data_IF_360279545318
#
_entry.id   IF_360279545318
#
_cell.length_a   1.000
_cell.length_b   1.000
_cell.length_c   1.000
_cell.angle_alpha   90.00
_cell.angle_beta   90.00
_cell.angle_gamma   90.00
#
_symmetry.space_group_name_H-M   'P 1'
#
loop_
_entity.id
_entity.type
_entity.pdbx_description
1 polymer ?
#
# COMPACT_ATOMS: atom_id res chain seq x y z
N UNK A 1 -3.49 -24.73 -34.12
CA UNK A 1 -3.80 -23.55 -33.23
C UNK A 1 -4.97 -22.71 -34.38
N UNK A 2 -5.22 -21.87 -33.76
CA UNK A 2 -6.55 -20.48 -34.46
C UNK A 2 -5.39 -18.68 -34.62
N UNK A 3 -5.03 -18.08 -35.64
CA UNK A 3 -4.38 -17.12 -35.37
C UNK A 3 -3.37 -17.22 -35.08
N UNK A 4 -1.67 -18.44 -35.27
CA UNK A 4 -0.80 -18.30 -34.75
C UNK A 4 0.43 -17.94 -35.81
N UNK A 5 1.20 -17.25 -35.59
CA UNK A 5 1.61 -16.30 -36.38
C UNK A 5 3.16 -17.48 -35.98
N UNK A 6 4.19 -18.17 -36.78
CA UNK A 6 5.40 -18.89 -36.89
C UNK A 6 5.02 -20.20 -36.57
N UNK A 7 6.33 -21.21 -35.74
CA UNK A 7 6.37 -22.42 -35.84
C UNK A 7 5.85 -23.41 -34.66
N UNK A 8 4.93 -24.10 -34.80
CA UNK A 8 4.59 -24.83 -33.47
C UNK A 8 4.00 -24.64 -32.02
N UNK A 9 3.08 -23.54 -32.75
CA UNK A 9 2.31 -22.92 -31.64
C UNK A 9 1.00 -23.54 -31.41
N UNK A 10 1.02 -24.02 -30.11
CA UNK A 10 -1.01 -24.47 -30.03
C UNK A 10 -1.85 -23.53 -29.19
N UNK A 11 -2.50 -23.34 -29.91
CA UNK A 11 -3.72 -22.78 -28.98
C UNK A 11 -4.06 -21.44 -29.93
N UNK A 12 -4.20 -20.33 -29.49
CA UNK A 12 -4.47 -18.52 -30.47
C UNK A 12 -3.82 -17.96 -30.16
N UNK A 13 -3.60 -17.48 -31.53
CA UNK A 13 -3.17 -15.83 -31.51
C UNK A 13 -1.66 -15.81 -30.92
N UNK A 14 -0.84 -17.04 -31.19
CA UNK A 14 0.32 -16.92 -30.68
C UNK A 14 1.56 -16.15 -31.84
N UNK A 15 2.61 -15.36 -31.59
CA UNK A 15 3.24 -15.18 -32.61
C UNK A 15 5.33 -15.61 -31.90
N UNK A 16 5.28 -16.28 -32.99
CA UNK A 16 7.21 -17.01 -32.56
C UNK A 16 6.66 -18.24 -32.56
N UNK A 17 7.79 -19.04 -31.88
CA UNK A 17 7.84 -20.34 -31.64
C UNK A 17 8.00 -21.11 -30.22
N UNK A 18 6.99 -22.55 -30.83
CA UNK A 18 6.91 -23.69 -29.52
C UNK A 18 5.82 -22.35 -28.20
N UNK A 19 4.93 -21.77 -28.43
CA UNK A 19 4.23 -21.18 -27.37
C UNK A 19 2.54 -21.87 -27.23
N UNK A 20 2.49 -22.57 -26.55
CA UNK A 20 0.92 -23.04 -26.30
C UNK A 20 0.38 -22.19 -25.22
N UNK A 21 -1.07 -21.66 -25.97
CA UNK A 21 -1.84 -21.02 -24.80
C UNK A 21 -2.49 -19.93 -25.98
N UNK A 22 -2.39 -18.53 -25.45
CA UNK A 22 -3.28 -17.79 -26.25
C UNK A 22 -2.48 -16.41 -25.77
N UNK A 23 -2.35 -15.78 -26.95
CA UNK A 23 -1.32 -14.46 -27.58
C UNK A 23 -0.11 -14.17 -26.90
N UNK A 24 0.48 -14.90 -26.75
CA UNK A 24 1.81 -14.99 -26.55
C UNK A 24 3.08 -15.32 -27.37
N UNK A 25 3.83 -14.13 -26.97
CA UNK A 25 4.92 -13.42 -28.56
C UNK A 25 6.29 -14.06 -28.03
N UNK A 26 6.68 -15.02 -28.90
CA UNK A 26 8.38 -15.34 -28.16
C UNK A 26 9.20 -16.66 -28.75
N UNK A 27 9.40 -17.31 -27.85
CA UNK A 27 9.82 -19.14 -27.74
C UNK A 27 9.47 -19.37 -26.13
N UNK A 28 9.16 -20.95 -26.59
CA UNK A 28 8.53 -21.96 -25.82
C UNK A 28 7.87 -21.10 -24.21
N UNK A 29 7.02 -20.08 -24.63
CA UNK A 29 5.85 -19.58 -23.52
C UNK A 29 4.78 -20.62 -23.08
N UNK A 30 4.29 -20.40 -22.10
CA UNK A 30 3.35 -21.60 -21.61
C UNK A 30 1.93 -20.43 -21.42
N UNK A 31 0.82 -20.52 -21.63
CA UNK A 31 -0.18 -19.52 -21.36
C UNK A 31 -0.86 -18.64 -21.75
N UNK A 32 -1.02 -17.19 -21.29
CA UNK A 32 -1.75 -16.43 -21.82
C UNK A 32 -0.54 -14.64 -22.06
N UNK A 33 -0.51 -14.93 -22.95
CA UNK A 33 0.04 -13.21 -23.24
C UNK A 33 1.22 -12.86 -22.31
N UNK A 34 2.20 -14.27 -22.49
CA UNK A 34 3.71 -13.78 -22.20
C UNK A 34 4.42 -13.46 -23.34
N UNK A 35 5.23 -12.19 -23.10
CA UNK A 35 6.44 -11.70 -23.91
C UNK A 35 8.11 -12.33 -23.97
N UNK A 36 8.53 -12.69 -24.57
CA UNK A 36 10.25 -13.24 -24.63
C UNK A 36 10.18 -15.13 -24.10
N UNK A 37 10.80 -15.86 -23.58
CA UNK A 37 11.00 -16.81 -23.77
C UNK A 37 11.23 -17.39 -22.88
N UNK A 38 10.62 -18.91 -22.93
CA UNK A 38 9.95 -20.22 -21.30
C UNK A 38 9.05 -19.11 -20.51
N UNK A 39 8.64 -18.26 -20.48
CA UNK A 39 7.63 -18.25 -19.14
C UNK A 39 6.53 -18.77 -19.41
N UNK A 40 6.09 -19.17 -17.94
CA UNK A 40 5.05 -20.01 -17.91
C UNK A 40 3.71 -19.72 -17.03
N UNK A 41 2.55 -19.27 -17.43
CA UNK A 41 1.75 -18.68 -16.56
C UNK A 41 1.06 -17.06 -17.60
N UNK A 42 0.57 -16.04 -16.36
CA UNK A 42 0.15 -15.28 -17.52
C UNK A 42 0.89 -14.00 -17.15
N UNK A 43 0.75 -13.09 -18.44
CA UNK A 43 1.33 -11.71 -18.44
C UNK A 43 2.45 -11.47 -17.86
N UNK A 44 3.23 -12.56 -18.55
CA UNK A 44 5.03 -11.98 -17.89
C UNK A 44 5.89 -11.83 -19.39
N UNK A 45 6.78 -10.83 -18.48
CA UNK A 45 7.82 -10.12 -19.66
C UNK A 45 9.25 -10.29 -19.34
N UNK A 46 9.86 -11.24 -20.27
CA UNK A 46 11.35 -11.66 -20.15
C UNK A 46 11.84 -12.85 -20.20
N UNK A 47 12.92 -13.46 -19.77
CA UNK A 47 13.18 -14.90 -19.11
C UNK A 47 12.79 -15.83 -18.71
N UNK A 48 12.06 -17.01 -18.54
CA UNK A 48 12.09 -17.88 -17.77
C UNK A 48 11.35 -18.07 -16.65
N UNK A 49 10.10 -16.93 -16.55
CA UNK A 49 9.63 -16.68 -15.11
C UNK A 49 8.36 -17.29 -15.03
N UNK A 50 8.13 -18.45 -14.47
CA UNK A 50 7.12 -19.34 -13.71
C UNK A 50 6.18 -18.09 -12.55
N UNK A 51 4.68 -18.49 -13.21
CA UNK A 51 3.89 -17.24 -12.28
C UNK A 51 3.04 -16.46 -13.23
N UNK A 52 2.95 -15.53 -12.59
CA UNK A 52 2.21 -14.09 -13.57
C UNK A 52 2.40 -12.96 -13.18
N UNK A 53 2.57 -11.81 -14.30
CA UNK A 53 3.02 -10.57 -13.65
C UNK A 53 4.30 -10.51 -13.22
N UNK A 54 5.51 -11.17 -13.92
CA UNK A 54 6.83 -10.36 -13.53
C UNK A 54 7.48 -10.43 -14.53
N UNK A 55 8.08 -9.45 -14.52
CA UNK A 55 9.30 -8.59 -15.57
C UNK A 55 11.01 -8.82 -15.49
N UNK A 56 11.81 -9.47 -16.02
CA UNK A 56 13.06 -9.30 -15.86
C UNK A 56 13.24 -11.15 -16.43
N UNK A 57 13.99 -11.47 -15.50
CA UNK A 57 14.38 -13.07 -15.46
C UNK A 57 14.33 -14.06 -14.43
N UNK A 58 14.03 -15.40 -14.39
CA UNK A 58 14.21 -16.49 -13.92
C UNK A 58 13.23 -16.16 -12.26
N UNK A 59 12.39 -15.58 -12.74
CA UNK A 59 11.26 -15.01 -11.12
C UNK A 59 9.94 -16.06 -11.03
N UNK A 60 10.26 -16.56 -10.03
CA UNK A 60 9.07 -17.95 -9.72
C UNK A 60 8.17 -17.20 -8.58
N UNK A 61 6.93 -17.19 -9.44
CA UNK A 61 5.56 -16.36 -8.49
C UNK A 61 4.88 -15.14 -9.02
N UNK A 62 4.68 -14.03 -8.08
CA UNK A 62 4.22 -12.74 -9.02
C UNK A 62 4.45 -11.54 -8.72
N UNK A 63 4.29 -10.10 -9.12
CA UNK A 63 4.71 -9.12 -8.79
C UNK A 63 5.84 -8.98 -8.67
N UNK A 64 6.85 -9.85 -9.32
CA UNK A 64 8.69 -9.75 -9.27
C UNK A 64 9.58 -8.83 -10.06
N UNK A 65 10.17 -7.86 -10.17
CA UNK A 65 10.79 -7.18 -10.59
C UNK A 65 12.72 -6.82 -10.60
N UNK A 66 13.35 -7.44 -11.25
CA UNK A 66 14.76 -7.93 -11.82
C UNK A 66 14.59 -9.22 -11.80
N UNK A 67 15.65 -10.02 -10.97
CA UNK A 67 16.11 -11.44 -11.91
C UNK A 67 16.46 -12.49 -10.51
N UNK A 68 15.74 -13.55 -10.71
CA UNK A 68 16.19 -14.75 -9.91
C UNK A 68 15.04 -14.73 -8.27
N UNK A 69 14.18 -13.75 -8.72
CA UNK A 69 13.42 -13.32 -7.15
C UNK A 69 12.15 -15.06 -7.21
N UNK A 70 12.52 -15.56 -5.69
CA UNK A 70 10.99 -16.51 -5.85
C UNK A 70 10.12 -16.15 -4.49
N UNK A 71 8.90 -16.11 -5.22
CA UNK A 71 8.01 -15.18 -4.20
C UNK A 71 7.10 -14.38 -4.59
N UNK A 72 6.55 -13.50 -3.91
CA UNK A 72 6.03 -12.24 -4.37
C UNK A 72 5.96 -11.21 -3.98
N UNK A 73 6.22 -9.74 -5.03
CA UNK A 73 6.52 -8.32 -4.62
C UNK A 73 7.93 -8.07 -4.04
N UNK A 74 8.87 -8.86 -4.71
CA UNK A 74 10.25 -8.31 -4.45
C UNK A 74 10.90 -7.90 -5.61
N UNK A 75 11.82 -6.72 -4.95
CA UNK A 75 12.38 -5.21 -6.02
C UNK A 75 14.05 -6.18 -5.97
N UNK A 76 14.77 -6.12 -6.55
CA UNK A 76 15.70 -6.01 -6.88
C UNK A 76 16.62 -8.31 -7.27
N UNK A 77 17.28 -8.44 -6.89
CA UNK A 77 17.68 -9.62 -7.18
C UNK A 77 18.30 -10.98 -6.44
N UNK A 78 17.60 -11.89 -6.72
CA UNK A 78 17.99 -13.03 -5.72
C UNK A 78 17.46 -13.34 -4.46
N UNK A 79 16.06 -12.65 -4.46
CA UNK A 79 15.17 -12.50 -3.10
C UNK A 79 13.97 -13.82 -2.98
N UNK A 80 14.23 -14.73 -1.86
CA UNK A 80 13.22 -15.78 -1.79
C UNK A 80 12.24 -15.41 -0.59
N UNK A 81 11.05 -15.53 -0.84
CA UNK A 81 9.85 -15.17 0.22
C UNK A 81 9.44 -13.38 -0.57
N UNK A 82 8.52 -13.03 0.59
CA UNK A 82 8.15 -12.17 -0.12
C UNK A 82 8.23 -10.64 0.36
N UNK A 83 8.09 -9.62 -0.56
CA UNK A 83 8.32 -8.25 -0.06
C UNK A 83 9.82 -7.15 -0.02
N UNK A 84 10.36 -8.20 -0.57
CA UNK A 84 11.91 -8.03 0.05
C UNK A 84 12.37 -6.53 -1.29
N UNK A 85 13.23 -5.90 -0.65
CA UNK A 85 14.29 -4.54 -1.32
C UNK A 85 15.32 -5.20 -1.50
N UNK A 86 16.23 -5.58 -2.47
CA UNK A 86 17.70 -5.53 -2.42
C UNK A 86 18.10 -6.68 -3.23
N UNK A 87 19.16 -7.28 -2.70
CA UNK A 87 20.09 -8.40 -3.09
C UNK A 87 20.06 -9.63 -2.20
N UNK A 88 19.49 -10.66 -2.49
CA UNK A 88 19.95 -12.17 -1.61
C UNK A 88 19.26 -12.14 -0.73
N UNK A 89 18.37 -11.93 0.25
CA UNK A 89 17.45 -11.63 0.76
C UNK A 89 16.62 -13.14 1.34
N UNK A 90 16.69 -13.56 1.96
CA UNK A 90 15.88 -14.78 2.50
C UNK A 90 14.67 -14.45 3.78
N UNK A 91 13.66 -14.46 3.26
CA UNK A 91 12.52 -14.55 4.30
C UNK A 91 11.28 -13.31 4.07
N UNK A 92 10.95 -12.43 4.58
CA UNK A 92 9.91 -11.60 4.10
C UNK A 92 9.93 -10.47 4.69
N UNK A 93 9.80 -9.14 3.80
CA UNK A 93 10.08 -8.24 4.17
C UNK A 93 11.53 -7.33 4.85
N UNK A 94 12.29 -7.57 3.96
CA UNK A 94 13.88 -7.18 4.21
C UNK A 94 14.37 -6.35 3.49
N UNK A 95 14.87 -5.41 3.82
CA UNK A 95 15.52 -4.59 3.34
C UNK A 95 17.08 -4.47 3.29
N UNK A 96 17.80 -4.21 2.47
CA UNK A 96 19.29 -4.88 1.94
C UNK A 96 19.78 -5.86 2.03
N UNK A 97 21.01 -6.40 2.32
CA UNK A 97 21.70 -7.30 1.53
C UNK A 97 22.06 -8.83 2.40
N UNK A 98 21.70 -9.88 1.46
CA UNK A 98 22.49 -11.44 2.63
C UNK A 98 21.57 -11.55 3.47
N UNK A 99 20.51 -10.99 3.68
CA UNK A 99 19.82 -11.32 5.23
C UNK A 99 18.98 -12.74 5.18
N UNK A 100 19.41 -13.12 5.86
CA UNK A 100 18.26 -14.61 6.29
C UNK A 100 17.07 -14.43 7.18
N UNK A 101 16.01 -14.03 7.50
CA UNK A 101 15.17 -13.44 8.62
C UNK A 101 14.03 -13.05 8.24
N UNK A 102 13.17 -12.49 8.62
CA UNK A 102 11.73 -11.47 8.56
C UNK A 102 12.45 -10.09 9.00
N UNK A 103 11.44 -9.11 8.11
CA UNK A 103 11.34 -7.66 8.75
C UNK A 103 12.57 -6.72 9.09
N UNK A 104 13.68 -7.13 8.26
CA UNK A 104 15.19 -6.88 9.11
C UNK A 104 15.63 -5.58 8.00
N UNK A 105 16.51 -4.72 8.67
CA UNK A 105 16.87 -3.76 7.84
C UNK A 105 19.13 -3.80 7.89
N UNK A 106 19.42 -4.55 6.82
CA UNK A 106 20.97 -4.01 6.90
C UNK A 106 21.48 -5.01 5.40
N UNK A 107 22.66 -6.06 6.37
CA UNK A 107 23.27 -6.45 5.60
C UNK A 107 24.20 -7.74 6.41
N UNK A 108 23.40 -8.90 5.92
CA UNK A 108 24.09 -10.29 6.88
C UNK A 108 23.65 -10.70 8.16
N UNK A 109 21.87 -10.10 7.89
CA UNK A 109 21.33 -10.42 8.67
C UNK A 109 20.85 -12.08 9.08
N UNK A 110 20.82 -12.48 9.94
CA UNK A 110 20.27 -13.94 10.29
C UNK A 110 18.98 -14.84 11.11
N UNK A 111 18.53 -13.88 11.24
CA UNK A 111 17.39 -13.37 12.31
C UNK A 111 16.27 -12.24 11.79
N UNK A 112 15.27 -12.57 12.79
CA UNK A 112 14.27 -11.43 12.24
C UNK A 112 13.88 -10.20 13.23
N UNK A 113 13.70 -9.04 12.83
CA UNK A 113 13.46 -8.20 13.27
C UNK A 113 14.98 -7.44 13.82
N UNK A 114 15.82 -7.82 12.73
CA UNK A 114 17.25 -7.05 12.71
C UNK A 114 17.42 -6.06 12.30
N UNK A 115 18.57 -4.85 12.91
CA UNK A 115 18.88 -3.96 12.17
C UNK A 115 17.29 -2.53 12.36
N UNK A 116 16.36 -3.12 12.95
CA UNK A 116 15.62 -1.55 12.85
C UNK A 116 16.09 -0.35 13.69
N UNK A 117 15.70 0.77 13.26
CA UNK A 117 15.54 1.86 13.95
C UNK A 117 14.06 2.49 14.27
N UNK A 118 14.78 2.91 15.77
CA UNK A 118 13.12 3.97 15.80
C UNK A 118 13.73 4.84 17.24
N UNK A 119 13.45 5.91 17.42
CA UNK A 119 13.41 7.19 18.05
C UNK A 119 12.13 7.14 18.89
N UNK A 120 12.33 7.56 20.44
CA UNK A 120 10.71 8.07 21.21
C UNK A 120 11.61 9.07 21.63
N UNK A 121 11.02 10.88 22.21
CA UNK A 121 10.75 11.96 23.17
C UNK A 121 9.66 11.84 23.72
N UNK A 122 10.17 11.59 24.93
CA UNK A 122 8.52 11.97 26.10
C UNK A 122 9.07 13.25 27.41
N UNK A 123 8.50 14.31 27.52
CA UNK A 123 8.20 14.80 28.71
C UNK A 123 7.80 13.86 30.21
N UNK A 124 8.36 13.43 30.75
CA UNK A 124 7.71 12.78 31.36
C UNK A 124 7.74 13.48 33.07
N UNK A 125 6.15 13.81 33.41
CA UNK A 125 5.94 14.27 34.47
C UNK A 125 5.72 13.48 35.77
N UNK A 126 6.13 12.96 36.94
CA UNK A 126 5.69 12.22 37.95
C UNK A 126 4.56 12.59 38.44
N UNK A 127 3.97 11.75 39.10
CA UNK A 127 2.77 11.90 39.91
C UNK A 127 3.12 13.13 40.81
N UNK A 128 2.50 13.39 41.26
CA UNK A 128 2.34 14.92 42.31
C UNK A 128 1.42 15.02 43.15
N UNK A 129 1.36 15.44 44.26
CA UNK A 129 0.70 15.83 45.77
C UNK A 129 -0.40 17.01 45.11
N UNK A 130 -1.40 16.98 44.73
CA UNK A 130 -2.78 18.15 44.81
C UNK A 130 -2.89 18.60 45.97
N UNK A 131 -3.25 17.80 46.87
CA UNK A 131 -4.04 17.93 48.04
C UNK A 131 -3.83 16.95 49.24
N UNK A 132 -2.90 17.93 49.81
CA UNK A 132 -2.27 17.48 51.58
C UNK A 132 -3.02 18.26 52.52
N UNK A 133 -4.22 17.00 52.99
CA UNK A 133 -4.45 18.16 54.29
C UNK A 133 -4.93 16.92 55.51
N UNK A 134 -4.17 17.44 56.38
CA UNK A 134 -4.87 16.57 57.55
C UNK A 134 -5.95 17.13 58.90
N UNK A 135 -6.70 16.69 58.52
CA UNK A 135 -7.87 17.46 59.67
C UNK A 135 -8.28 15.91 61.18
N UNK A 136 -8.03 16.74 62.13
CA UNK A 136 -8.19 16.48 63.52
C UNK A 136 -9.39 16.78 64.26
N UNK A 137 -10.82 15.66 64.90
CA UNK A 137 -10.98 15.77 65.35
C UNK A 137 -11.21 15.52 66.67
N UNK A 138 -11.42 16.56 67.17
CA UNK A 138 -10.67 16.05 68.69
C UNK A 138 -12.35 15.24 69.42
N UNK A 139 -12.35 14.21 70.24
CA UNK A 139 -13.13 13.32 71.02
C UNK A 139 -13.21 13.63 72.28
N UNK A 140 -13.54 14.01 73.37
CA UNK A 140 -13.78 13.93 74.16
C UNK A 140 -16.04 14.45 74.79
N UNK A 141 -16.04 13.14 74.93
CA UNK A 141 -17.25 13.58 75.47
C UNK A 141 -17.30 12.77 76.58
N UNK A 142 -17.60 13.62 77.91
CA UNK A 142 -17.78 12.96 79.51
C UNK A 142 -18.99 12.53 79.08
N UNK A 143 -19.82 11.43 79.67
CA UNK A 143 -21.10 11.00 80.35
C UNK A 143 -21.12 10.65 81.69
N UNK A 144 -21.78 11.23 82.67
CA UNK A 144 -21.42 11.07 84.29
C UNK A 144 -22.50 10.55 84.82
N UNK A 145 -22.75 9.50 85.57
CA UNK A 145 -23.89 8.71 85.62
C UNK A 145 -24.08 8.30 87.27
N UNK A 146 -24.19 8.95 87.97
CA UNK A 146 -25.19 8.84 89.90
C UNK A 146 -25.46 8.16 89.78
N UNK A 147 -25.50 6.73 90.43
CA UNK A 147 -26.74 5.68 90.89
C UNK A 147 -26.96 6.42 92.01
N UNK A 148 -26.81 6.98 92.88
CA UNK A 148 -27.07 7.54 94.63
C UNK A 148 -26.67 6.16 95.68
N UNK A 149 -27.15 6.40 96.65
CA UNK A 149 -26.90 5.57 97.51
C UNK A 149 -27.79 4.70 98.25
N UNK A 150 -27.10 3.09 98.67
CA UNK A 150 -28.11 2.48 98.92
C UNK A 150 -28.27 1.72 100.49
N UNK A 151 -29.38 2.04 100.46
CA UNK A 151 -29.72 1.86 102.26
C UNK A 151 -30.57 0.72 102.58
N UNK A 152 -30.13 -0.14 103.61
CA UNK A 152 -31.18 -1.06 103.75
C UNK A 152 -31.08 -1.43 105.40
N UNK A 153 -32.24 -0.75 105.80
CA UNK A 153 -32.79 -0.67 107.56
C UNK A 153 -32.04 -1.66 108.15
N UNK A 154 -32.09 -1.71 109.80
CA UNK A 154 -31.32 -2.39 110.65
C UNK A 154 -32.70 -3.39 110.96
N UNK A 155 -32.43 -4.78 111.54
CA UNK A 155 -33.54 -5.29 111.92
C UNK A 155 -32.99 -6.02 113.34
N UNK A 156 -33.82 -6.57 114.31
CA UNK A 156 -33.59 -7.64 115.40
C UNK A 156 -34.24 -8.83 115.56
N UNK A 157 -32.82 -9.48 115.56
CA UNK A 157 -33.82 -10.89 116.07
C UNK A 157 -33.78 -11.08 117.84
N UNK A 158 -35.16 -11.41 118.02
CA UNK A 158 -35.68 -11.87 119.29
C UNK A 158 -35.02 -12.80 119.92
N UNK A 159 -34.74 -12.90 121.17
CA UNK A 159 -33.79 -13.45 122.48
C UNK A 159 -34.44 -15.01 122.18
N UNK A 160 -33.58 -15.84 122.17
CA UNK A 160 -33.87 -17.50 122.13
C UNK A 160 -34.06 -17.75 123.21
N UNK A 161 -34.49 -18.38 124.13
CA UNK A 161 -34.47 -19.24 125.42
C UNK A 161 -34.33 -20.65 125.17
N UNK A 162 -33.60 -21.51 125.67
CA UNK A 162 -33.46 -22.90 125.48
C UNK A 162 -32.91 -23.35 126.99
N UNK A 163 -33.61 -24.50 127.09
CA UNK A 163 -34.08 -25.54 128.48
C UNK A 163 -33.82 -26.61 128.22
N UNK A 164 -32.94 -27.37 128.90
CA UNK A 164 -32.25 -28.59 128.66
C UNK A 164 -31.53 -29.38 129.79
N UNK A 165 -31.52 -30.68 130.17
CA UNK A 165 -31.11 -31.67 131.66
C UNK A 165 -30.09 -30.80 132.44
N UNK A 166 -30.33 -30.31 133.89
CA UNK A 166 -29.30 -29.60 134.00
C UNK A 166 -29.28 -28.09 134.12
N UNK A 167 -29.48 -27.14 133.72
CA UNK A 167 -29.43 -25.96 133.07
C UNK A 167 -31.03 -25.36 132.30
N UNK A 168 -31.17 -24.47 133.58
CA UNK A 168 -32.85 -23.71 133.77
C UNK A 168 -32.43 -22.18 133.29
N UNK A 169 -32.65 -21.33 132.81
CA UNK A 169 -32.74 -20.32 131.73
C UNK A 169 -31.56 -19.69 131.34
N UNK A 170 -30.86 -20.40 129.87
CA UNK A 170 -29.80 -20.00 129.41
C UNK A 170 -30.53 -19.31 128.27
N UNK A 171 -30.35 -17.79 128.05
CA UNK A 171 -30.72 -16.86 127.35
C UNK A 171 -29.85 -16.63 126.28
N UNK A 172 -29.60 -16.58 125.46
CA UNK A 172 -28.99 -16.18 123.69
C UNK A 172 -29.97 -14.50 123.16
N UNK A 173 -29.14 -13.87 123.04
CA UNK A 173 -29.92 -12.32 122.25
C UNK A 173 -30.64 -11.63 123.55
N UNK A 174 -31.14 -10.66 122.81
CA UNK A 174 -30.94 -10.27 121.71
C UNK A 174 -29.70 -9.89 120.65
N UNK A 175 -30.00 -10.22 119.10
CA UNK A 175 -28.72 -9.80 118.27
C UNK A 175 -29.20 -8.84 117.31
N UNK A 176 -28.91 -7.75 117.00
CA UNK A 176 -28.86 -6.88 116.20
C UNK A 176 -27.92 -6.50 115.21
N UNK A 177 -28.77 -6.50 113.97
CA UNK A 177 -27.92 -6.17 112.61
C UNK A 177 -27.76 -4.80 112.79
N UNK A 178 -26.92 -4.33 112.54
CA UNK A 178 -27.31 -2.79 112.18
C UNK A 178 -27.54 -2.30 110.65
N UNK A 179 -28.28 -1.40 110.23
CA UNK A 179 -28.04 -0.65 109.29
C UNK A 179 -27.10 -0.90 108.33
N UNK A 180 -26.79 -1.45 107.41
CA UNK A 180 -26.27 -1.25 106.66
C UNK A 180 -26.52 -0.25 105.07
N UNK A 181 -25.74 0.56 105.68
CA UNK A 181 -25.48 1.91 104.39
C UNK A 181 -24.24 1.36 103.23
N UNK A 182 -24.56 1.78 102.10
CA UNK A 182 -23.57 1.77 101.18
C UNK A 182 -23.92 2.88 100.17
N UNK A 183 -22.60 3.25 98.99
CA UNK A 183 -22.64 4.43 98.65
C UNK A 183 -22.57 3.62 97.28
N UNK A 184 -23.46 3.51 96.19
CA UNK A 184 -23.23 2.62 94.92
C UNK A 184 -22.65 3.63 94.21
N UNK A 185 -21.71 2.89 93.32
CA UNK A 185 -20.45 3.28 92.25
C UNK A 185 -21.16 4.64 92.01
N UNK A 186 -20.42 5.88 91.45
CA UNK A 186 -20.73 6.73 90.17
C UNK A 186 -19.91 6.06 88.95
N UNK A 187 -20.20 5.76 88.09
CA UNK A 187 -19.70 5.44 86.79
C UNK A 187 -19.65 6.58 85.63
N UNK A 188 -18.16 7.16 85.91
CA UNK A 188 -17.59 7.90 84.81
C UNK A 188 -17.64 7.17 83.63
N UNK A 189 -17.94 7.64 82.60
CA UNK A 189 -17.49 6.71 81.16
C UNK A 189 -17.14 8.01 80.23
N UNK A 190 -15.80 8.39 79.42
CA UNK A 190 -15.61 9.19 78.97
C UNK A 190 -15.07 8.41 77.36
N UNK A 191 -15.40 8.68 76.51
CA UNK A 191 -15.31 8.84 75.35
C UNK A 191 -14.80 9.49 74.36
N UNK A 192 -13.80 8.82 74.38
CA UNK A 192 -12.31 9.98 74.21
C UNK A 192 -11.33 10.24 75.33
N UNK A 193 -10.41 11.52 74.65
CA UNK A 193 -9.83 12.46 76.33
C UNK A 193 -9.12 13.35 75.35
N UNK A 194 -8.39 14.50 75.96
CA UNK A 194 -7.73 15.39 75.28
C UNK A 194 -6.75 15.44 74.58
N UNK A 195 -6.39 13.91 74.35
CA UNK A 195 -5.24 14.11 73.39
C UNK A 195 -5.84 12.86 72.36
N UNK A 196 -6.83 12.45 72.29
CA UNK A 196 -7.75 11.39 71.65
C UNK A 196 -8.41 12.33 70.44
N UNK A 197 -8.29 11.90 69.45
CA UNK A 197 -8.96 12.20 67.67
C UNK A 197 -9.49 11.53 66.96
N UNK A 198 -9.91 11.78 66.00
CA UNK A 198 -9.95 10.81 64.60
C UNK A 198 -9.22 11.71 63.20
N UNK A 199 -7.93 11.11 63.35
CA UNK A 199 -7.39 11.86 62.51
C UNK A 199 -7.91 11.58 60.64
N UNK A 200 -8.83 12.18 59.94
CA UNK A 200 -8.76 12.76 58.71
C UNK A 200 -7.61 12.99 57.88
N UNK A 201 -6.75 12.06 57.05
CA UNK A 201 -6.14 12.30 55.84
C UNK A 201 -6.78 12.27 54.40
N UNK A 202 -6.75 13.26 54.00
CA UNK A 202 -7.02 13.79 52.66
C UNK A 202 -5.92 13.50 52.04
N UNK A 203 -5.75 12.78 51.18
CA UNK A 203 -4.71 12.80 49.85
C UNK A 203 -4.94 12.64 48.76
N UNK A 204 -4.50 13.33 47.81
CA UNK A 204 -5.02 13.41 46.63
C UNK A 204 -3.68 14.02 45.34
N UNK A 205 -3.38 12.78 44.44
CA UNK A 205 -2.72 13.39 43.46
C UNK A 205 -2.81 13.33 42.42
N UNK A 206 -2.18 14.22 41.14
CA UNK A 206 -2.52 13.99 39.61
C UNK A 206 -1.13 13.29 39.14
N UNK A 207 -1.17 13.07 38.02
CA UNK A 207 -0.06 12.34 37.44
C UNK A 207 0.17 10.70 37.25
N UNK A 208 0.75 9.98 36.30
CA UNK A 208 1.69 10.79 35.65
C UNK A 208 1.14 10.98 34.63
N UNK A 209 2.04 12.49 34.20
CA UNK A 209 1.96 12.88 32.97
C UNK A 209 2.60 12.67 32.03
N UNK A 210 2.45 12.57 30.56
CA UNK A 210 2.89 12.05 29.53
C UNK A 210 2.98 12.85 28.16
N UNK A 211 3.91 13.49 28.05
CA UNK A 211 3.44 14.32 26.81
C UNK A 211 4.78 13.73 25.50
N UNK A 212 4.36 13.19 24.89
CA UNK A 212 4.98 12.46 23.78
C UNK A 212 5.40 13.66 22.74
N UNK A 213 6.93 13.55 22.69
CA UNK A 213 6.69 14.95 21.65
C UNK A 213 7.30 14.81 20.32
N UNK A 214 7.61 13.20 19.66
CA UNK A 214 8.30 12.59 18.90
C UNK A 214 8.21 11.07 19.09
N UNK A 215 7.43 10.17 18.78
CA UNK A 215 7.27 8.83 18.38
C UNK A 215 7.91 8.16 17.12
N UNK A 216 8.81 7.53 16.67
CA UNK A 216 9.13 7.07 15.58
C UNK A 216 9.54 5.31 16.32
N UNK A 217 8.09 4.38 15.79
CA UNK A 217 8.76 3.12 16.13
C UNK A 217 9.52 2.51 15.57
N UNK A 218 10.56 0.89 15.28
CA UNK A 218 11.34 0.54 15.16
C UNK A 218 10.37 -0.40 14.27
N UNK A 219 10.63 -0.39 13.07
CA UNK A 219 9.69 -0.86 11.81
C UNK A 219 10.76 -1.38 10.54
N UNK A 220 10.02 -2.11 10.22
CA UNK A 220 11.01 -2.40 8.43
C UNK A 220 10.47 -1.72 7.74
N UNK A 221 11.52 -1.58 6.86
CA UNK A 221 12.11 -0.47 6.14
C UNK A 221 12.06 0.91 6.61
N UNK A 222 12.80 1.91 5.97
CA UNK A 222 13.29 3.18 6.19
C UNK A 222 11.87 4.36 5.68
N UNK A 223 11.17 5.35 7.01
CA UNK A 223 10.52 6.41 6.58
C UNK A 223 8.98 5.82 5.79
N UNK A 224 8.94 4.51 6.14
CA UNK A 224 7.50 3.77 5.01
C UNK A 224 6.16 4.16 5.81
N UNK A 225 5.20 5.11 5.75
CA UNK A 225 4.25 5.61 6.15
C UNK A 225 2.72 4.23 5.45
N UNK A 226 2.92 3.14 5.45
CA UNK A 226 2.01 2.09 5.28
C UNK A 226 1.51 1.49 6.30
N UNK A 227 0.75 1.03 5.83
CA UNK A 227 -0.66 0.43 6.97
C UNK A 227 -0.19 -0.81 7.11
N UNK A 228 0.60 -1.82 6.98
CA UNK A 228 1.31 -3.35 6.97
C UNK A 228 2.55 -2.81 7.35
N UNK A 229 3.39 -4.05 7.81
CA UNK A 229 4.78 -3.88 7.80
C UNK A 229 5.17 -3.68 6.37
N UNK A 230 6.55 -3.11 5.46
CA UNK A 230 7.12 -2.85 4.58
C UNK A 230 8.06 -2.99 4.34
N UNK A 231 8.94 -3.49 3.52
CA UNK A 231 10.29 -3.10 3.34
C UNK A 231 10.91 -1.92 2.30
N UNK A 232 12.29 -2.03 2.50
CA UNK A 232 12.94 -0.37 1.35
C UNK A 232 12.55 0.91 2.00
N UNK A 233 12.02 1.80 1.36
CA UNK A 233 12.09 3.44 1.76
C UNK A 233 11.00 4.05 1.45
N UNK A 234 10.26 4.71 2.09
CA UNK A 234 9.36 6.21 1.81
C UNK A 234 8.20 5.48 1.38
N UNK A 235 7.88 4.16 1.28
CA UNK A 235 6.35 3.53 0.98
C UNK A 235 5.52 4.26 1.76
N UNK A 236 3.73 4.74 0.80
CA UNK A 236 3.05 5.00 1.64
C UNK A 236 1.73 4.42 0.84
N UNK A 237 0.34 4.60 2.10
CA UNK A 237 -0.81 4.16 1.47
C UNK A 237 -1.19 2.48 2.27
N UNK A 238 -2.14 2.08 2.21
CA UNK A 238 -3.06 1.38 2.78
C UNK A 238 -2.27 -0.55 2.18
N UNK A 239 -1.76 -1.64 2.85
CA UNK A 239 -1.16 -2.74 2.51
C UNK A 239 0.33 -2.20 2.84
N UNK A 240 1.38 -3.86 2.05
CA UNK A 240 2.56 -3.81 1.92
C UNK A 240 2.83 -2.95 0.92
N UNK A 241 4.21 -2.17 0.74
CA UNK A 241 5.07 -2.68 -0.19
C UNK A 241 6.96 -3.11 -0.31
N UNK A 242 7.75 -2.78 -1.15
CA UNK A 242 8.83 -3.14 -1.03
C UNK A 242 9.31 -1.87 -2.17
N UNK A 243 10.51 -1.52 -2.14
CA UNK A 243 11.41 -1.02 -2.72
C UNK A 243 11.06 0.86 -2.48
N UNK A 244 11.53 1.41 -3.51
CA UNK A 244 11.44 3.01 -3.17
C UNK A 244 10.27 3.86 -3.10
N UNK A 245 9.84 4.43 -2.68
CA UNK A 245 8.70 5.81 -2.98
C UNK A 245 7.27 5.50 -3.70
N UNK A 246 6.79 4.50 -3.23
CA UNK A 246 5.71 3.65 -3.79
C UNK A 246 4.52 4.01 -2.92
N UNK A 247 3.68 4.63 -3.88
CA UNK A 247 2.08 5.10 -3.31
C UNK A 247 1.09 4.26 -3.33
N UNK A 248 0.00 3.79 -2.30
CA UNK A 248 -0.51 2.87 -2.44
C UNK A 248 -0.26 1.39 -2.18
N UNK A 249 -1.23 0.44 -2.24
CA UNK A 249 -0.64 -1.13 -1.54
C UNK A 249 -0.57 -2.13 -2.09
N UNK A 250 0.39 -2.75 -2.00
CA UNK A 250 0.86 -4.22 -2.65
C UNK A 250 2.16 -3.38 -3.42
N UNK A 251 2.54 -2.63 -3.66
CA UNK A 251 3.29 -2.48 -4.65
C UNK A 251 5.21 -2.38 -4.11
N UNK A 252 5.88 -2.88 -5.23
CA UNK A 252 7.60 -3.69 -5.38
C UNK A 252 7.89 -2.64 -6.43
N UNK A 253 9.32 -2.72 -6.03
CA UNK A 253 9.91 -1.38 -7.10
C UNK A 253 9.93 -0.22 -6.92
N UNK A 254 10.16 0.59 -7.51
CA UNK A 254 10.18 2.24 -7.79
C UNK A 254 9.33 2.93 -8.27
N UNK A 255 8.76 3.98 -7.54
CA UNK A 255 7.53 5.10 -7.75
C UNK A 255 6.39 4.51 -8.04
N UNK A 256 5.88 3.35 -7.82
CA UNK A 256 5.03 2.33 -8.01
C UNK A 256 3.51 3.36 -7.75
N UNK A 257 2.50 3.54 -8.57
CA UNK A 257 1.03 4.00 -7.59
C UNK A 257 -0.28 2.85 -8.34
N UNK A 258 -0.06 2.14 -6.92
CA UNK A 258 -1.58 1.18 -7.36
C UNK A 258 -2.71 1.63 -6.90
N UNK A 259 -3.43 1.32 -7.56
CA UNK A 259 -5.00 1.74 -7.80
C UNK A 259 -6.16 0.96 -6.99
N UNK A 260 -6.21 0.18 -6.08
CA UNK A 260 -6.66 -1.16 -5.46
C UNK A 260 -5.70 -1.81 -4.53
N UNK A 261 -6.59 -3.12 -4.42
CA UNK A 261 -5.92 -4.22 -3.31
C UNK A 261 -5.04 -5.16 -4.28
N UNK A 262 -4.76 -4.95 -4.77
CA UNK A 262 -3.17 -5.81 -5.88
C UNK A 262 -2.94 -4.52 -6.68
N UNK A 263 -1.21 -4.64 -6.67
CA UNK A 263 -0.49 -3.04 -6.35
C UNK A 263 0.20 -3.33 -7.86
N UNK A 264 1.65 -3.18 -7.67
CA UNK A 264 2.32 -3.16 -9.25
C UNK A 264 4.02 -3.14 -8.31
N UNK A 265 4.63 -3.94 -9.53
CA UNK A 265 5.91 -4.10 -9.34
C UNK A 265 7.15 -3.20 -10.42
N UNK A 266 7.90 -2.59 -10.36
CA UNK A 266 9.05 -2.01 -11.06
C UNK A 266 9.20 -1.17 -11.05
N UNK A 267 8.74 0.07 -12.04
CA UNK A 267 9.67 1.42 -12.15
C UNK A 267 8.41 2.15 -12.82
N UNK A 268 7.91 2.73 -12.01
CA UNK A 268 7.01 4.30 -12.47
C UNK A 268 5.56 3.65 -12.96
N UNK A 269 4.85 2.10 -12.35
CA UNK A 269 3.53 1.61 -12.83
C UNK A 269 2.30 2.53 -12.19
N UNK A 270 1.62 2.99 -13.23
CA UNK A 270 0.14 3.63 -12.96
C UNK A 270 -0.63 2.59 -13.11
N UNK A 271 -1.84 2.19 -11.81
CA UNK A 271 -2.58 1.19 -12.02
C UNK A 271 -2.77 0.26 -11.38
N UNK A 272 -3.26 -1.26 -11.23
CA UNK A 272 -3.02 -1.96 -10.78
C UNK A 272 -2.55 -3.75 -11.60
N UNK A 273 -2.06 -4.49 -10.77
CA UNK A 273 -1.26 -5.72 -11.74
C UNK A 273 -0.43 -5.60 -12.60
N UNK A 274 0.59 -4.80 -12.52
CA UNK A 274 1.34 -4.31 -13.14
C UNK A 274 3.29 -4.80 -12.90
N UNK A 275 3.22 -5.08 -13.98
CA UNK A 275 5.33 -5.32 -13.52
C UNK A 275 6.52 -4.43 -14.92
N UNK A 276 7.52 -4.06 -14.53
CA UNK A 276 8.19 -3.55 -15.53
C UNK A 276 8.39 -2.16 -15.33
N UNK A 277 8.62 -1.07 -16.53
CA UNK A 277 8.94 -0.13 -16.35
C UNK A 277 7.73 0.63 -16.84
N UNK A 278 7.14 1.92 -16.32
CA UNK A 278 6.51 2.92 -16.68
C UNK A 278 4.97 2.25 -17.90
N UNK A 279 3.95 1.52 -16.99
CA UNK A 279 2.90 1.06 -17.64
C UNK A 279 1.96 1.79 -16.94
N UNK A 280 0.90 1.56 -17.87
CA UNK A 280 -0.42 2.44 -17.77
C UNK A 280 -1.18 1.46 -17.72
N UNK A 281 -2.05 0.95 -16.97
CA UNK A 281 -3.56 0.33 -16.85
C UNK A 281 -3.69 -0.64 -16.09
N UNK A 282 -4.28 -1.69 -16.68
CA UNK A 282 -4.52 -2.97 -15.61
C UNK A 282 -3.80 -4.51 -16.32
N UNK A 283 -3.54 -5.21 -15.31
CA UNK A 283 -2.82 -6.48 -15.74
C UNK A 283 -1.90 -6.16 -16.73
N UNK A 284 -1.11 -6.20 -16.61
CA UNK A 284 -0.05 -5.37 -17.61
C UNK A 284 1.96 -5.83 -16.89
N UNK A 285 2.31 -5.94 -18.23
CA UNK A 285 4.02 -6.52 -18.07
C UNK A 285 4.65 -5.86 -18.90
N UNK A 286 6.00 -5.62 -18.57
CA UNK A 286 7.44 -5.13 -19.74
C UNK A 286 7.35 -3.15 -19.59
N UNK A 287 7.95 -3.01 -20.66
CA UNK A 287 8.19 -2.08 -20.68
C UNK A 287 6.79 -1.31 -21.51
N UNK A 288 6.72 0.60 -21.18
CA UNK A 288 6.39 1.43 -22.14
C UNK A 288 5.23 1.03 -21.84
N UNK A 289 4.03 -0.09 -21.74
CA UNK A 289 2.88 -0.62 -22.06
C UNK A 289 1.92 0.47 -22.00
N UNK A 290 0.79 1.33 -22.31
CA UNK A 290 -0.37 1.36 -22.14
C UNK A 290 -1.99 0.56 -22.41
N UNK A 291 -2.43 0.50 -21.56
CA UNK A 291 -3.63 -0.01 -21.54
C UNK A 291 -5.04 1.29 -22.40
N UNK A 292 -5.56 0.86 -22.94
CA UNK A 292 -7.09 1.06 -23.96
C UNK A 292 -8.03 1.14 -22.86
N UNK A 293 -7.99 0.16 -22.41
CA UNK A 293 -9.07 -0.25 -21.01
C UNK A 293 -9.20 0.77 -19.98
N UNK A 294 -10.30 0.48 -19.17
CA UNK A 294 -10.32 1.31 -17.94
C UNK A 294 -9.34 1.23 -17.42
N UNK A 295 -8.73 1.54 -15.79
CA UNK A 295 -7.89 1.07 -15.17
C UNK A 295 -8.01 0.21 -13.65
N UNK A 296 -9.67 -0.19 -14.22
CA UNK A 296 -10.66 -1.96 -13.46
C UNK A 296 -10.16 -2.65 -14.17
N UNK A 297 -10.08 -2.46 -15.37
CA UNK A 297 -10.45 -3.84 -16.37
C UNK A 297 -9.12 -4.67 -16.96
N UNK A 298 -9.02 -5.82 -17.13
CA UNK A 298 -7.79 -6.50 -16.94
C UNK A 298 -7.32 -5.98 -18.59
N UNK A 299 -6.02 -5.43 -19.54
CA UNK A 299 -5.98 -5.07 -20.40
C UNK A 299 -5.20 -6.33 -21.08
N UNK A 300 -4.66 -7.39 -20.28
CA UNK A 300 -3.64 -8.46 -20.86
C UNK A 300 -2.13 -7.82 -21.63
N UNK A 301 -1.65 -7.36 -21.20
CA UNK A 301 -0.54 -6.30 -22.01
C UNK A 301 0.50 -6.71 -21.66
N UNK A 302 1.31 -7.74 -22.39
CA UNK A 302 3.09 -7.69 -22.13
C UNK A 302 4.03 -7.13 -23.02
N UNK A 303 5.13 -7.22 -23.11
CA UNK A 303 6.38 -6.96 -23.54
C UNK A 303 6.43 -5.24 -23.56
N UNK A 304 7.55 -4.67 -24.90
CA UNK A 304 7.38 -3.08 -25.51
C UNK A 304 7.09 -2.33 -25.82
N UNK A 305 6.21 -1.19 -25.41
CA UNK A 305 5.59 -0.02 -26.41
C UNK A 305 4.59 -0.97 -26.80
N UNK A 306 3.40 -1.44 -26.39
CA UNK A 306 2.22 -1.94 -26.22
C UNK A 306 1.71 -0.74 -26.08
N UNK A 307 0.40 -0.57 -27.36
CA UNK A 307 -0.85 0.29 -26.95
C UNK A 307 -2.19 -0.20 -26.91
N UNK A 308 -2.98 -0.53 -26.21
CA UNK A 308 -4.24 -1.64 -26.46
C UNK A 308 -4.87 -2.63 -25.43
N UNK A 309 -5.16 -3.61 -25.69
CA UNK A 309 -5.76 -4.80 -24.86
C UNK A 309 -5.76 -5.97 -25.76
N UNK A 310 -5.17 -7.02 -24.82
CA UNK A 310 -4.78 -8.15 -25.64
C UNK A 310 -3.62 -8.65 -26.28
N UNK A 311 -2.54 -7.56 -25.85
CA UNK A 311 -1.41 -7.97 -26.62
C UNK A 311 0.01 -8.38 -26.31
N UNK A 312 0.63 -8.64 -26.67
CA UNK A 312 2.06 -9.32 -26.07
C UNK A 312 3.23 -9.02 -27.73
N UNK A 313 4.05 -8.81 -27.27
CA UNK A 313 5.27 -8.06 -28.45
C UNK A 313 5.55 -7.00 -27.83
N UNK A 314 6.62 -6.23 -29.23
CA UNK A 314 7.28 -4.73 -29.21
C UNK A 314 6.21 -4.37 -30.04
N UNK A 315 6.14 -2.64 -29.62
CA UNK A 315 5.66 -1.81 -30.46
C UNK A 315 4.16 -2.34 -31.13
N UNK A 316 3.63 -2.82 -30.41
CA UNK A 316 2.14 -3.54 -30.84
C UNK A 316 0.85 -2.59 -30.20
N UNK A 317 0.17 -2.84 -31.69
CA UNK A 317 -1.91 -2.18 -31.30
C UNK A 317 -2.64 -3.26 -31.62
N UNK A 318 -4.07 -2.69 -31.60
CA UNK A 318 -5.06 -3.74 -31.76
C UNK A 318 -5.10 -3.75 -33.70
N UNK A 319 -4.56 -3.01 -34.17
CA UNK A 319 -4.32 -2.67 -35.24
C UNK A 319 -3.38 -3.65 -36.31
N UNK A 320 -1.95 -3.43 -35.39
CA UNK A 320 -0.70 -4.14 -36.04
C UNK A 320 0.60 -3.28 -35.37
N UNK A 321 1.73 -3.01 -35.66
CA UNK A 321 2.53 -2.64 -35.12
C UNK A 321 2.36 -1.02 -35.19
N UNK A 322 2.66 -0.58 -34.12
CA UNK A 322 3.26 1.23 -34.13
C UNK A 322 4.48 2.02 -34.37
N UNK A 323 5.29 1.27 -34.87
CA UNK A 323 6.66 1.40 -34.59
C UNK A 323 6.51 1.91 -36.20
N UNK A 324 7.42 3.66 -35.98
CA UNK A 324 7.73 4.01 -36.82
C UNK A 324 9.79 4.79 -36.98
N UNK A 325 10.02 4.97 -38.39
CA UNK A 325 11.78 5.15 -38.16
C UNK A 325 11.69 6.50 -38.55
N UNK A 326 12.00 6.97 -37.45
CA UNK A 326 12.35 8.73 -37.51
C UNK A 326 11.68 9.33 -37.24
N UNK A 327 11.87 10.75 -36.76
CA UNK A 327 11.77 11.44 -35.76
C UNK A 327 9.82 12.44 -36.02
N UNK A 328 9.21 12.86 -35.06
CA UNK A 328 7.86 13.09 -35.28
C UNK A 328 7.18 12.70 -36.02
N UNK A 329 6.79 11.25 -35.94
CA UNK A 329 5.86 10.89 -36.93
C UNK A 329 4.90 10.16 -35.74
N UNK A 330 3.56 11.04 -36.37
CA UNK A 330 2.12 10.01 -35.46
C UNK A 330 1.50 9.01 -36.01
N UNK A 331 1.01 8.08 -35.85
CA UNK A 331 0.54 7.18 -37.06
C UNK A 331 1.51 5.66 -36.75
N UNK A 332 1.87 4.90 -37.78
CA UNK A 332 2.71 3.27 -37.77
C UNK A 332 3.20 3.89 -39.49
N UNK A 333 4.20 2.70 -39.25
CA UNK A 333 5.39 2.05 -40.08
C UNK A 333 5.86 3.31 -41.31
N UNK A 334 5.81 4.49 -40.65
CA UNK A 334 6.33 5.57 -41.36
C UNK A 334 8.25 5.35 -41.64
N UNK A 335 8.53 5.33 -42.55
CA UNK A 335 10.11 5.80 -42.68
C UNK A 335 10.47 7.16 -43.06
N UNK A 336 11.16 7.98 -42.26
CA UNK A 336 11.06 9.59 -42.50
C UNK A 336 10.93 10.51 -41.42
N UNK A 337 10.57 11.48 -41.41
CA UNK A 337 10.14 12.06 -40.36
C UNK A 337 9.11 13.26 -40.45
N UNK A 338 8.44 13.52 -39.54
CA UNK A 338 7.08 14.52 -39.25
C UNK A 338 6.09 14.17 -40.03
N UNK A 339 5.61 13.04 -40.55
CA UNK A 339 4.52 12.06 -41.09
C UNK A 339 3.35 12.27 -40.03
N UNK A 340 2.44 13.06 -40.67
CA UNK A 340 1.26 12.27 -39.81
C UNK A 340 0.38 11.32 -40.80
N UNK A 341 -0.16 9.84 -40.39
CA UNK A 341 -0.81 9.26 -41.21
C UNK A 341 0.26 7.50 -41.21
N UNK A 342 -0.28 6.55 -41.75
CA UNK A 342 0.33 5.59 -42.03
C UNK A 342 1.01 5.27 -42.92
N UNK A 343 2.35 4.52 -42.97
CA UNK A 343 2.80 3.83 -44.45
C UNK A 343 3.71 4.43 -44.98
N UNK A 344 3.99 5.45 -44.71
CA UNK A 344 4.99 6.79 -45.57
C UNK A 344 6.24 6.54 -45.73
N UNK A 345 6.89 6.64 -46.90
CA UNK A 345 7.84 6.46 -46.63
C UNK A 345 8.88 7.76 -47.58
N UNK A 346 9.23 8.55 -46.90
CA UNK A 346 9.91 10.11 -46.83
C UNK A 346 9.58 10.89 -45.66
N UNK A 347 9.35 12.38 -45.99
CA UNK A 347 9.42 12.79 -44.55
C UNK A 347 8.50 14.03 -44.66
N UNK A 348 7.41 15.19 -44.06
CA UNK A 348 6.82 15.76 -43.64
C UNK A 348 5.21 15.24 -44.51
N UNK A 349 5.24 14.11 -44.52
CA UNK A 349 3.60 14.02 -45.47
C UNK A 349 2.49 13.74 -44.75
N UNK A 350 1.26 14.45 -44.48
CA UNK A 350 0.10 13.94 -44.10
C UNK A 350 -0.66 13.59 -45.26
N UNK A 351 -1.34 12.46 -44.16
CA UNK A 351 -2.06 11.03 -45.10
C UNK A 351 -1.06 9.80 -45.55
N UNK A 352 -1.54 8.83 -46.01
CA UNK A 352 -1.38 7.45 -45.99
C UNK A 352 -0.60 6.92 -47.04
N UNK A 353 0.58 6.49 -46.72
CA UNK A 353 1.22 5.49 -48.24
C UNK A 353 1.88 6.62 -49.30
N UNK A 354 2.63 7.06 -48.79
CA UNK A 354 3.22 8.36 -49.49
C UNK A 354 4.28 7.80 -49.59
N UNK A 355 5.11 7.85 -50.98
CA UNK A 355 6.57 8.10 -51.22
C UNK A 355 6.89 9.68 -51.39
N UNK A 356 7.90 10.13 -50.47
CA UNK A 356 8.43 11.40 -51.04
C UNK A 356 8.50 12.30 -50.00
N UNK A 357 8.46 13.38 -50.38
CA UNK A 357 8.62 14.39 -49.31
C UNK A 357 7.17 15.79 -49.43
N UNK A 358 6.84 16.07 -48.29
CA UNK A 358 5.82 17.12 -48.08
C UNK A 358 4.27 17.17 -49.12
N UNK A 359 3.70 15.71 -49.06
CA UNK A 359 2.80 15.00 -49.98
C UNK A 359 1.71 15.39 -48.77
N UNK A 360 0.64 15.91 -49.10
CA UNK A 360 -0.48 16.15 -48.57
C UNK A 360 -1.71 14.97 -49.34
N UNK A 361 -2.50 14.35 -48.73
CA UNK A 361 -3.57 13.05 -48.88
C UNK A 361 -2.57 11.58 -49.36
N UNK A 362 -3.32 11.40 -49.99
CA UNK A 362 -2.74 9.36 -49.71
C UNK A 362 -2.35 9.05 -51.15
N UNK A 363 -1.63 7.99 -51.46
CA UNK A 363 -1.01 6.92 -52.26
C UNK A 363 -0.67 7.99 -53.53
N UNK A 364 0.45 9.37 -52.52
CA UNK A 364 1.17 9.80 -53.75
C UNK A 364 3.10 9.18 -53.92
N UNK A 365 3.29 9.74 -55.12
CA UNK A 365 4.77 9.11 -55.42
C UNK A 365 5.17 10.28 -55.70
N UNK A 366 6.34 11.00 -55.11
CA UNK A 366 6.95 12.16 -55.44
C UNK A 366 6.91 13.20 -54.38
N UNK A 367 7.41 14.34 -54.92
CA UNK A 367 7.21 15.74 -53.98
C UNK A 367 6.11 16.81 -53.70
N UNK A 368 5.75 17.31 -52.58
CA UNK A 368 4.67 18.34 -52.48
C UNK A 368 3.57 18.83 -53.03
N UNK A 369 2.96 16.81 -53.55
CA UNK A 369 1.84 16.92 -54.03
C UNK A 369 0.90 17.07 -52.86
N UNK A 370 -0.83 17.93 -53.53
CA UNK A 370 -1.69 18.02 -52.61
C UNK A 370 -2.76 18.19 -53.27
N UNK A 371 -3.43 15.98 -53.00
CA UNK A 371 -4.37 15.35 -53.40
C UNK A 371 -3.92 14.10 -52.88
N UNK A 372 -4.43 13.26 -53.73
CA UNK A 372 -4.10 11.16 -53.83
C UNK A 372 -4.35 10.69 -55.23
N UNK A 373 -2.94 9.87 -55.26
CA UNK A 373 -2.64 9.59 -56.17
C UNK A 373 -1.79 9.59 -57.29
N UNK A 374 -1.00 11.04 -56.75
CA UNK A 374 -0.62 11.32 -57.59
C UNK A 374 1.00 10.92 -58.10
N UNK A 375 1.30 10.92 -59.14
CA UNK A 375 2.54 10.52 -59.64
C UNK A 375 3.63 11.70 -59.87
N UNK A 376 4.71 12.58 -59.16
CA UNK A 376 5.08 13.18 -59.70
C UNK A 376 5.62 14.53 -58.49
N UNK A 377 5.38 16.05 -59.17
CA UNK A 377 5.84 16.93 -58.06
C UNK A 377 4.73 17.95 -58.06
N UNK A 378 4.22 18.79 -57.10
CA UNK A 378 2.98 19.83 -57.07
C UNK A 378 2.52 19.91 -57.78
N UNK A 379 1.91 18.53 -57.70
CA UNK A 379 0.58 18.37 -58.32
C UNK A 379 -0.74 18.81 -56.98
N UNK A 380 -1.61 19.70 -57.85
CA UNK A 380 -2.20 19.95 -56.51
C UNK A 380 -3.77 19.91 -57.55
N UNK A 381 -4.33 20.80 -56.42
CA UNK A 381 -6.20 20.80 -56.96
C UNK A 381 -6.48 22.12 -57.05
N UNK A 382 -7.56 22.50 -58.25
CA UNK A 382 -7.59 23.98 -58.40
C UNK A 382 -8.81 24.21 -57.58
N UNK A 383 -8.25 24.64 -56.25
CA UNK A 383 -9.57 24.71 -54.80
C UNK A 383 -9.52 23.93 -53.71
N UNK A 384 -10.80 23.34 -53.34
CA UNK A 384 -11.51 22.52 -52.46
C UNK A 384 -11.35 21.54 -53.23
N UNK A 385 -11.26 20.94 -54.03
CA UNK A 385 -11.24 19.55 -54.84
C UNK A 385 -10.10 18.90 -54.19
N UNK A 386 -9.91 17.59 -54.49
CA UNK A 386 -8.73 16.97 -54.03
C UNK A 386 -7.91 16.83 -55.73
N UNK A 387 -6.84 16.76 -55.78
CA UNK A 387 -6.42 16.49 -57.08
C UNK A 387 -5.80 14.98 -57.21
N UNK A 388 -6.28 14.47 -58.46
CA UNK A 388 -6.50 12.58 -58.31
C UNK A 388 -5.61 12.47 -59.34
N UNK A 389 -4.61 11.36 -59.39
CA UNK A 389 -3.83 10.63 -60.53
C UNK A 389 -3.47 11.33 -61.95
N UNK A 390 -2.76 12.91 -60.93
CA UNK A 390 -1.96 13.33 -61.70
C UNK A 390 -0.53 12.88 -62.42
N UNK A 391 -0.29 12.85 -63.34
CA UNK A 391 0.89 12.07 -63.67
C UNK A 391 2.40 13.27 -64.44
N UNK A 392 3.22 13.66 -63.57
CA UNK A 392 3.79 14.70 -64.03
C UNK A 392 4.03 15.74 -62.93
N UNK A 393 4.08 17.15 -63.51
CA UNK A 393 4.91 18.03 -62.42
C UNK A 393 3.72 19.59 -62.71
N UNK A 394 3.31 19.92 -61.48
CA UNK A 394 2.97 21.01 -61.34
C UNK A 394 1.47 21.37 -61.93
N UNK A 395 0.44 20.03 -62.11
CA UNK A 395 -0.42 19.86 -62.66
C UNK A 395 -1.46 19.99 -61.49
N UNK A 396 -3.00 20.92 -61.79
CA UNK A 396 -3.82 21.71 -61.41
C UNK A 396 -5.02 21.15 -61.74
N UNK A 397 -5.69 19.69 -61.07
CA UNK A 397 -6.77 19.29 -61.17
C UNK A 397 -6.68 17.58 -61.50
N UNK A 398 -7.33 16.95 -62.14
CA UNK A 398 -7.84 15.71 -62.23
C UNK A 398 -7.52 14.59 -63.19
N UNK A 399 -6.31 13.57 -63.25
CA UNK A 399 -6.19 12.85 -64.20
C UNK A 399 -5.17 13.65 -65.44
N UNK A 400 -4.28 14.54 -64.93
CA UNK A 400 -3.71 15.35 -65.79
C UNK A 400 -2.24 14.71 -66.00
N UNK A 401 -1.48 14.28 -67.53
CA UNK A 401 -0.35 13.57 -67.67
C UNK A 401 0.56 14.59 -68.22
N UNK A 402 0.97 15.47 -67.52
CA UNK A 402 2.23 16.10 -68.13
C UNK A 402 2.83 17.66 -67.15
N UNK A 403 2.91 18.51 -67.84
CA UNK A 403 3.33 19.75 -66.96
C UNK A 403 2.95 20.85 -66.82
N UNK A 404 2.21 21.05 -66.03
CA UNK A 404 2.07 22.55 -65.72
C UNK A 404 0.10 22.87 -66.66
N UNK A 405 -0.59 21.33 -66.68
CA UNK A 405 -1.94 21.30 -66.79
C UNK A 405 -3.05 22.05 -65.82
N UNK A 406 -3.75 22.86 -66.26
CA UNK A 406 -4.82 23.32 -65.63
C UNK A 406 -5.92 22.71 -65.83
N UNK A 407 -6.95 21.95 -65.23
CA UNK A 407 -8.15 21.20 -65.79
C UNK A 407 -8.25 19.80 -65.37
N UNK A 408 -8.84 18.80 -66.11
CA UNK A 408 -8.74 17.61 -66.12
C UNK A 408 -8.65 17.13 -67.29
N UNK A 409 -7.69 15.38 -67.22
CA UNK A 409 -7.61 14.81 -68.05
C UNK A 409 -7.00 15.24 -69.53
N UNK A 410 -6.24 16.47 -68.92
CA UNK A 410 -5.26 16.82 -69.89
C UNK A 410 -4.40 16.22 -70.55
N UNK A 411 -3.35 15.85 -71.26
CA UNK A 411 -2.28 15.07 -71.74
C UNK A 411 -1.01 16.04 -72.63
N UNK A 412 -0.23 16.75 -71.79
CA UNK A 412 0.84 17.37 -72.58
C UNK A 412 1.22 18.46 -71.09
N UNK A 413 1.78 19.37 -72.20
CA UNK A 413 1.98 20.75 -71.05
C UNK A 413 1.43 22.10 -71.66
N UNK A 414 1.28 22.75 -70.39
CA UNK A 414 0.58 23.26 -69.89
C UNK A 414 -0.73 24.05 -70.38
N UNK A 415 -2.22 22.79 -70.79
CA UNK A 415 -2.55 22.98 -71.24
C UNK A 415 -3.80 23.32 -70.16
N UNK A 416 -5.12 24.14 -71.11
CA UNK A 416 -5.93 24.19 -69.69
C UNK A 416 -7.10 23.72 -70.51
N UNK A 417 -8.09 23.30 -69.84
CA UNK A 417 -9.03 22.54 -70.39
C UNK A 417 -9.51 21.47 -69.20
#
# INVERSE_FOLDING_TARGET
>A
GTGNTGFGNAGTGNWGAWNPGTGNTGLANTGNYNSGIANTGSTNTGLANPGSYNTGNFNTGTFNTGSYNAGDYNTGFFNTGDLNTGLANAGDVNTGILNAGNYSNGILWRGDYQGLWGFHSEIYIPQFPILNFDINIPINIPIHLDLGALALNSFTLPTITINALGITNFKIGPISLPTITGTLPVIDVTIGGPDTSIPIQIRSGAGPIRVVLLDIPAAPGIGNSTTTPSSGFFNSGAGSASGVGNGGGNNSGFWNTGLGAIGNSGFQNFGAFQTGWANLGNTVSGIYNTSTSNLTTPAHISGWSNIGTDLAGIFSSPTGTIFNAGLGDLGRLNLGSGNIGDFNLGSGNLGSSNIGFGNVGNNNIGFGNIGSGNLGFGNAAPGLTAALNNIGFGNTGNNNVGFGNTGDGNFGFGNTG
#
